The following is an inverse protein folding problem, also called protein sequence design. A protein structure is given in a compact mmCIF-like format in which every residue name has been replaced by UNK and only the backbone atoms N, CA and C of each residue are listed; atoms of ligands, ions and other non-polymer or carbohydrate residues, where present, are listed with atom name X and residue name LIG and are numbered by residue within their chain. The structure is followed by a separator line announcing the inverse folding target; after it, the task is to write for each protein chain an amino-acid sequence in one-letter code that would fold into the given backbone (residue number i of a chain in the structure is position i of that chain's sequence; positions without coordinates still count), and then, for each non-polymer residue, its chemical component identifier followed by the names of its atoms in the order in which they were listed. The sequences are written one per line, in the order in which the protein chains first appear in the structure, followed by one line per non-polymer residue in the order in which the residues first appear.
data_IF_895938273519
#
_entry.id   IF_895938273519
#
_cell.length_a   1.000
_cell.length_b   1.000
_cell.length_c   1.000
_cell.angle_alpha   90.00
_cell.angle_beta   90.00
_cell.angle_gamma   90.00
#
_symmetry.space_group_name_H-M   'P 1'
#
loop_
_entity.id
_entity.type
_entity.pdbx_description
1 polymer ?
#
# COMPACT_ATOMS: atom_id res chain seq x y z
N UNK A 1 -47.77 -20.25 -20.45
CA UNK A 1 -47.00 -20.02 -19.85
C UNK A 1 -45.65 -19.79 -19.51
N UNK A 2 -44.84 -18.74 -19.80
CA UNK A 2 -43.66 -18.61 -19.65
C UNK A 2 -43.32 -17.45 -20.35
N UNK A 3 -42.80 -16.13 -19.80
CA UNK A 3 -42.92 -14.82 -19.81
C UNK A 3 -41.63 -14.00 -19.17
N UNK A 4 -42.45 -14.02 -18.05
CA UNK A 4 -41.60 -13.45 -17.33
C UNK A 4 -40.10 -14.20 -16.30
N UNK A 5 -39.94 -15.46 -16.37
CA UNK A 5 -38.80 -15.82 -15.70
C UNK A 5 -37.62 -15.67 -17.09
N UNK A 6 -37.93 -15.26 -18.22
CA UNK A 6 -37.15 -15.34 -18.95
C UNK A 6 -36.03 -13.77 -18.87
N UNK A 7 -37.02 -12.62 -18.71
CA UNK A 7 -36.23 -11.63 -18.33
C UNK A 7 -35.69 -11.47 -17.47
N UNK A 8 -35.42 -12.25 -16.30
CA UNK A 8 -34.90 -12.27 -14.93
C UNK A 8 -33.89 -12.83 -14.75
N UNK A 9 -34.08 -13.67 -16.04
CA UNK A 9 -31.97 -14.54 -16.53
C UNK A 9 -31.73 -13.63 -16.86
N UNK A 10 -31.71 -13.13 -18.13
CA UNK A 10 -31.12 -12.43 -18.99
C UNK A 10 -30.76 -10.96 -18.03
N UNK A 11 -31.44 -10.54 -17.47
CA UNK A 11 -31.44 -9.41 -16.13
C UNK A 11 -29.98 -9.77 -15.52
N UNK A 12 -30.12 -10.77 -14.97
CA UNK A 12 -29.42 -11.36 -13.87
C UNK A 12 -27.66 -12.16 -14.65
N UNK A 13 -28.10 -12.36 -15.68
CA UNK A 13 -26.82 -12.55 -16.78
C UNK A 13 -26.16 -11.83 -17.29
N UNK A 14 -26.63 -10.11 -17.66
CA UNK A 14 -26.01 -9.05 -17.59
C UNK A 14 -25.46 -8.35 -16.42
N UNK A 15 -26.30 -8.62 -15.60
CA UNK A 15 -25.34 -7.81 -14.10
C UNK A 15 -24.19 -8.79 -13.88
N UNK A 16 -24.47 -10.18 -14.04
CA UNK A 16 -23.59 -10.50 -13.71
C UNK A 16 -22.04 -10.55 -14.36
N UNK A 17 -22.24 -10.30 -15.82
CA UNK A 17 -21.38 -9.99 -17.23
C UNK A 17 -21.05 -8.47 -16.87
N UNK A 18 -21.82 -7.38 -16.55
CA UNK A 18 -21.90 -6.30 -15.92
C UNK A 18 -20.49 -6.27 -14.62
N UNK A 19 -20.61 -6.70 -13.99
CA UNK A 19 -20.01 -7.07 -12.93
C UNK A 19 -18.24 -7.86 -13.21
N UNK A 20 -18.59 -8.77 -13.89
CA UNK A 20 -16.95 -9.08 -14.54
C UNK A 20 -16.74 -8.34 -15.95
N UNK A 21 -17.70 -7.21 -16.08
CA UNK A 21 -17.09 -6.24 -17.13
C UNK A 21 -16.13 -4.93 -16.12
N UNK A 22 -15.65 -5.07 -14.78
CA UNK A 22 -14.44 -4.70 -14.00
C UNK A 22 -13.44 -5.72 -15.14
N UNK A 23 -13.61 -6.27 -16.19
CA UNK A 23 -12.22 -5.83 -16.78
C UNK A 23 -11.27 -5.59 -15.77
N UNK A 24 -9.74 -6.59 -15.65
CA UNK A 24 -9.14 -6.22 -14.64
C UNK A 24 -8.49 -4.62 -15.86
N UNK A 25 -8.69 -3.46 -15.26
CA UNK A 25 -8.58 -2.47 -16.12
C UNK A 25 -6.43 -2.56 -15.98
N UNK A 26 -5.90 -3.02 -17.39
CA UNK A 26 -4.18 -2.93 -17.01
C UNK A 26 -3.80 -2.07 -16.00
N UNK A 27 -3.37 -1.73 -14.92
CA UNK A 27 -3.09 -1.17 -14.31
C UNK A 27 -1.91 -0.23 -14.57
N UNK A 28 -1.86 1.32 -14.79
CA UNK A 28 -0.35 1.56 -15.43
C UNK A 28 0.36 1.76 -13.96
N UNK A 29 1.58 1.18 -14.23
CA UNK A 29 2.71 1.69 -13.45
C UNK A 29 3.25 2.82 -13.60
N UNK A 30 3.07 4.23 -12.87
CA UNK A 30 3.70 5.23 -13.35
C UNK A 30 5.06 5.17 -12.76
N UNK A 31 5.62 4.49 -12.06
CA UNK A 31 6.90 4.63 -11.65
C UNK A 31 7.47 3.14 -10.67
N UNK A 32 8.77 3.00 -10.71
CA UNK A 32 9.33 1.95 -9.93
C UNK A 32 10.47 2.28 -8.52
N UNK A 33 10.14 2.14 -6.83
CA UNK A 33 11.56 2.24 -6.49
C UNK A 33 12.10 1.00 -5.85
N UNK A 34 13.34 0.90 -6.17
CA UNK A 34 14.25 -0.53 -4.78
C UNK A 34 14.41 -0.08 -3.83
N UNK A 35 14.58 -0.41 -2.47
CA UNK A 35 14.73 -0.10 -1.58
C UNK A 35 15.47 -1.10 -0.98
N UNK A 36 16.17 -1.07 0.25
CA UNK A 36 17.24 -2.18 0.99
C UNK A 36 16.97 -1.68 2.43
N UNK A 37 16.25 -2.31 3.30
CA UNK A 37 15.76 -2.13 4.58
C UNK A 37 16.22 -3.17 5.51
N UNK A 38 16.70 -2.65 6.80
CA UNK A 38 16.99 -4.16 7.90
C UNK A 38 15.99 -4.22 8.50
N UNK A 39 15.84 -5.49 8.54
CA UNK A 39 15.09 -6.08 9.71
C UNK A 39 14.80 -6.02 11.27
N UNK A 40 13.93 -4.90 11.63
CA UNK A 40 13.61 -4.82 12.77
C UNK A 40 14.23 -5.78 13.52
N UNK A 41 15.08 -5.00 14.69
CA UNK A 41 15.86 -5.59 15.95
C UNK A 41 17.27 -6.50 15.41
N UNK A 42 17.16 -6.93 14.20
CA UNK A 42 18.24 -7.72 13.45
C UNK A 42 18.93 -6.77 12.51
N UNK A 43 19.79 -6.00 12.84
CA UNK A 43 20.28 -4.67 11.53
C UNK A 43 21.14 -5.21 9.96
N UNK A 44 21.74 -7.12 10.86
CA UNK A 44 22.22 -7.79 9.75
C UNK A 44 21.84 -8.46 8.18
N UNK A 45 20.35 -8.43 9.09
CA UNK A 45 19.47 -8.91 8.37
C UNK A 45 18.61 -7.61 7.55
N UNK A 46 18.81 -7.89 5.98
CA UNK A 46 18.56 -7.32 4.93
C UNK A 46 17.41 -7.85 4.31
N UNK A 47 16.02 -6.85 3.58
CA UNK A 47 15.00 -7.23 2.70
C UNK A 47 15.30 -6.34 1.68
N UNK A 48 15.34 -6.43 0.20
CA UNK A 48 15.09 -5.62 -0.71
C UNK A 48 13.42 -5.96 -1.04
N UNK A 49 12.87 -4.48 -1.45
CA UNK A 49 11.55 -3.73 -1.45
C UNK A 49 11.71 -3.35 -2.97
N UNK A 50 10.43 -3.75 -4.06
CA UNK A 50 10.07 -3.49 -4.86
C UNK A 50 8.82 -2.92 -4.78
N UNK A 51 8.86 -1.18 -5.19
CA UNK A 51 7.85 -0.58 -5.08
C UNK A 51 7.44 0.01 -6.15
N UNK A 52 6.01 -0.31 -6.33
CA UNK A 52 5.15 0.05 -8.10
C UNK A 52 4.92 1.10 -7.83
N UNK A 53 5.01 2.10 -8.10
CA UNK A 53 3.99 3.27 -8.09
C UNK A 53 2.93 3.31 -9.13
N UNK A 54 1.18 3.26 -8.46
CA UNK A 54 0.20 3.03 -9.79
C UNK A 54 -0.33 4.51 -9.53
N UNK A 55 -1.41 4.42 -11.03
CA UNK A 55 -1.80 5.46 -11.28
C UNK A 55 -3.12 5.55 -10.11
N UNK A 56 -3.64 4.25 -9.75
CA UNK A 56 -4.50 4.20 -8.99
C UNK A 56 -4.41 4.03 -7.31
N UNK A 57 -3.04 3.87 -6.91
CA UNK A 57 -2.56 2.86 -6.17
C UNK A 57 -0.98 2.65 -5.58
N UNK A 58 -0.77 1.89 -4.75
CA UNK A 58 1.00 1.31 -5.21
C UNK A 58 1.20 -0.32 -4.80
N UNK A 59 1.84 -0.58 -4.76
CA UNK A 59 2.02 -2.40 -4.49
C UNK A 59 3.47 -2.44 -3.86
N UNK A 60 3.81 -3.27 -2.80
CA UNK A 60 5.19 -3.41 -2.56
C UNK A 60 5.22 -4.98 -2.52
N UNK A 61 6.56 -5.28 -2.68
CA UNK A 61 6.95 -6.16 -3.21
C UNK A 61 8.26 -6.92 -2.70
N UNK A 62 8.65 -7.89 -2.19
CA UNK A 62 10.19 -7.95 -1.28
C UNK A 62 10.47 -9.68 -2.16
N UNK A 63 11.33 -10.04 -2.00
CA UNK A 63 12.07 -11.02 -2.92
C UNK A 63 12.55 -11.98 -1.46
N UNK A 64 12.61 -13.18 -1.31
CA UNK A 64 12.51 -14.27 -0.57
C UNK A 64 14.43 -15.15 -0.52
N UNK A 65 15.04 -15.18 0.40
CA UNK A 65 16.33 -15.91 0.09
C UNK A 65 16.12 -16.86 -0.70
N UNK A 66 15.05 -18.01 -1.06
CA UNK A 66 15.01 -19.26 -1.77
C UNK A 66 14.36 -18.26 -3.78
N UNK A 67 14.36 -17.00 -3.75
CA UNK A 67 13.94 -16.56 -4.86
C UNK A 67 12.91 -15.96 -5.37
N UNK A 68 11.91 -16.60 -4.31
CA UNK A 68 10.41 -16.33 -4.03
C UNK A 68 10.37 -15.12 -3.95
N UNK A 69 9.05 -14.12 -4.62
CA UNK A 69 8.57 -12.95 -3.98
C UNK A 69 7.09 -12.87 -3.79
N UNK A 70 7.55 -12.31 -2.59
CA UNK A 70 6.05 -11.93 -1.98
C UNK A 70 5.37 -10.62 -2.18
N UNK A 71 4.13 -10.26 -2.34
CA UNK A 71 3.48 -9.41 -1.80
C UNK A 71 3.21 -8.66 -0.66
N UNK A 72 4.28 -7.32 -0.19
CA UNK A 72 4.45 -6.88 1.03
C UNK A 72 2.93 -5.85 1.79
N UNK A 73 2.57 -4.91 1.11
CA UNK A 73 1.49 -4.14 1.45
C UNK A 73 0.61 -3.44 -0.82
N UNK A 74 -0.76 -3.72 -0.62
CA UNK A 74 -0.96 -3.08 -1.37
C UNK A 74 -2.62 -2.25 -1.47
N UNK A 75 -2.43 -0.92 -1.76
CA UNK A 75 -3.46 -0.18 -1.37
C UNK A 75 -3.98 0.54 -2.45
N UNK A 76 -5.10 0.75 -3.03
CA UNK A 76 -6.25 1.33 -4.11
C UNK A 76 -6.61 2.27 -3.61
N UNK A 77 -6.51 3.13 -2.89
CA UNK A 77 -6.90 4.68 -2.47
C UNK A 77 -6.37 5.92 -2.71
N UNK A 78 -5.99 5.74 -4.33
CA UNK A 78 -5.22 6.52 -5.43
C UNK A 78 -3.46 6.61 -5.54
N UNK A 79 -2.77 7.33 -6.37
CA UNK A 79 -1.63 7.61 -6.48
C UNK A 79 -0.90 7.61 -5.04
N UNK A 80 0.63 7.41 -5.09
CA UNK A 80 1.65 8.30 -4.24
C UNK A 80 2.75 8.92 -4.76
N UNK A 81 3.17 9.78 -4.25
CA UNK A 81 4.05 10.78 -5.17
C UNK A 81 5.94 9.76 -4.03
N UNK A 82 5.70 9.89 -3.02
CA UNK A 82 7.06 9.54 -2.51
C UNK A 82 6.44 8.08 -1.83
N UNK A 83 7.30 7.06 -1.21
CA UNK A 83 7.59 5.84 -0.67
C UNK A 83 8.87 5.71 0.00
N UNK A 84 9.55 6.45 1.58
CA UNK A 84 10.58 6.78 2.24
C UNK A 84 10.67 5.62 3.40
N UNK A 85 11.32 4.24 3.15
CA UNK A 85 11.56 3.21 4.39
C UNK A 85 12.17 4.28 5.51
N UNK A 86 11.61 4.12 7.06
CA UNK A 86 12.17 4.58 8.05
C UNK A 86 13.01 3.65 8.31
N UNK A 87 14.14 4.04 9.14
CA UNK A 87 15.12 3.06 9.95
C UNK A 87 14.58 2.26 10.94
N UNK A 88 14.60 0.95 10.52
CA UNK A 88 14.21 0.22 11.48
C UNK A 88 14.46 -0.28 12.69
N UNK A 89 15.97 0.06 12.55
CA UNK A 89 16.92 -0.19 14.05
C UNK A 89 17.96 1.17 14.24
N UNK A 90 17.85 1.26 15.97
CA UNK A 90 17.80 2.75 16.68
C UNK A 90 18.48 2.46 17.83
N UNK A 91 19.32 3.34 17.69
CA UNK A 91 19.68 3.13 19.55
C UNK A 91 18.49 3.71 20.25
N UNK A 92 17.94 3.21 21.19
CA UNK A 92 17.25 3.82 22.52
C UNK A 92 18.12 4.52 23.62
N UNK A 93 17.78 5.48 24.53
CA UNK A 93 18.42 5.63 25.57
C UNK A 93 18.36 4.50 26.59
N UNK A 94 19.28 4.55 27.76
CA UNK A 94 19.45 4.23 28.52
C UNK A 94 18.06 3.48 29.27
N UNK A 95 17.12 2.40 29.60
CA UNK A 95 16.00 2.34 30.58
C UNK A 95 14.54 2.91 29.35
N UNK A 96 14.81 3.22 28.30
CA UNK A 96 13.29 3.22 27.43
C UNK A 96 13.11 2.05 27.07
N UNK A 97 12.24 1.65 27.04
CA UNK A 97 11.16 0.43 26.74
C UNK A 97 10.70 0.78 24.80
N UNK A 98 11.14 -0.06 23.91
CA UNK A 98 10.73 -0.03 22.37
C UNK A 98 9.48 -0.04 22.29
N UNK A 99 8.42 0.92 22.13
CA UNK A 99 6.87 0.48 22.09
C UNK A 99 6.58 -0.21 20.29
N UNK A 100 7.39 0.42 19.30
CA UNK A 100 7.54 0.24 18.28
C UNK A 100 7.98 -1.34 17.58
N UNK A 101 9.15 -1.77 18.55
CA UNK A 101 9.30 -3.16 17.94
C UNK A 101 8.76 -3.92 16.86
N UNK A 102 7.81 -4.46 17.16
CA UNK A 102 6.78 -5.47 16.53
C UNK A 102 6.22 -4.88 15.51
N UNK A 103 5.78 -3.30 15.23
CA UNK A 103 5.26 -2.62 14.42
C UNK A 103 6.53 -2.07 13.29
N UNK A 104 7.62 -2.32 13.25
CA UNK A 104 8.72 -2.10 12.21
C UNK A 104 8.31 -2.98 11.15
N UNK A 105 9.11 -3.30 9.85
CA UNK A 105 10.00 -1.19 10.09
C UNK A 105 8.26 -0.33 9.31
N UNK A 106 8.85 0.47 9.42
CA UNK A 106 8.12 1.94 9.16
C UNK A 106 7.77 2.35 7.65
N UNK A 107 6.98 2.62 6.84
CA UNK A 107 7.36 3.91 5.72
C UNK A 107 6.81 4.96 5.80
N UNK A 108 6.68 6.10 5.46
CA UNK A 108 6.43 7.51 5.56
C UNK A 108 6.09 7.09 3.83
N UNK A 109 4.68 7.86 3.60
CA UNK A 109 4.26 8.18 2.28
C UNK A 109 3.48 9.52 2.21
N UNK A 110 3.75 10.04 0.85
CA UNK A 110 2.93 10.71 0.18
C UNK A 110 1.65 10.47 -0.54
N UNK A 111 0.51 10.88 0.48
CA UNK A 111 -0.75 9.85 -0.49
C UNK A 111 -1.98 10.85 -0.54
N UNK A 112 -3.26 10.42 -1.44
CA UNK A 112 -4.26 11.25 -1.85
C UNK A 112 -5.26 10.90 -1.12
N UNK A 113 -4.98 11.03 0.73
CA UNK A 113 -6.31 10.22 1.12
C UNK A 113 -7.12 11.79 2.04
N UNK A 114 -7.62 12.54 0.78
CA UNK A 114 -8.46 13.17 0.83
C UNK A 114 -9.44 13.44 -0.51
N UNK A 115 -10.67 13.41 -0.26
CA UNK A 115 -11.58 13.67 -1.10
C UNK A 115 -11.55 15.13 -1.91
N UNK A 116 -11.25 16.28 -1.27
CA UNK A 116 -10.60 17.49 -1.83
C UNK A 116 -9.23 17.80 -2.61
N UNK A 117 -10.04 17.60 -4.01
CA UNK A 117 -8.81 17.62 -5.02
C UNK A 117 -7.35 18.78 -5.13
N UNK A 118 -7.34 20.21 -4.65
CA UNK A 118 -6.22 20.84 -4.08
C UNK A 118 -5.83 20.40 -2.94
N UNK A 119 -5.87 19.35 -1.84
CA UNK A 119 -5.64 19.20 -0.54
C UNK A 119 -5.08 17.67 -1.15
N UNK A 120 -4.61 16.94 -2.07
CA UNK A 120 -4.06 15.62 -2.49
C UNK A 120 -2.92 16.12 -2.22
N UNK A 121 -1.77 15.17 -1.48
CA UNK A 121 -0.88 15.24 -1.34
C UNK A 121 -0.19 16.02 -0.20
N UNK A 122 -0.89 16.85 0.53
CA UNK A 122 -0.76 17.79 1.61
C UNK A 122 -0.64 16.99 2.90
N UNK A 123 -0.14 15.69 2.74
CA UNK A 123 -0.32 14.45 4.18
C UNK A 123 1.08 13.56 3.54
N UNK A 124 1.71 13.35 5.07
CA UNK A 124 2.59 12.00 5.04
C UNK A 124 1.91 11.66 6.23
N UNK A 125 1.16 10.04 5.48
CA UNK A 125 1.41 8.75 6.21
C UNK A 125 2.38 8.06 6.56
N UNK A 126 2.54 7.50 7.97
CA UNK A 126 3.36 6.77 8.44
C UNK A 126 2.51 5.13 8.56
N UNK A 127 3.53 4.46 8.11
CA UNK A 127 2.78 2.80 8.23
C UNK A 127 3.56 1.53 8.62
N UNK A 128 3.24 1.13 9.27
CA UNK A 128 4.14 -0.09 9.55
C UNK A 128 3.53 -1.21 8.10
N UNK A 129 4.77 -1.38 7.65
CA UNK A 129 5.06 -2.75 6.74
C UNK A 129 4.93 -3.89 7.17
N UNK A 130 4.88 -4.44 8.96
CA UNK A 130 4.23 -5.79 9.38
C UNK A 130 3.09 -6.11 9.55
N UNK A 131 2.60 -4.97 9.74
CA UNK A 131 0.55 -5.09 9.80
C UNK A 131 -0.02 -4.51 9.06
N UNK A 132 0.51 -3.48 7.92
CA UNK A 132 -0.20 -2.73 7.21
C UNK A 132 -1.12 -1.51 7.76
N UNK A 133 -1.04 -1.14 9.02
CA UNK A 133 -1.72 -0.03 9.69
C UNK A 133 -1.13 1.35 9.98
N UNK A 134 -1.66 2.09 9.56
CA UNK A 134 -1.32 3.50 9.82
C UNK A 134 -0.62 3.87 11.33
N UNK A 135 0.10 4.71 11.21
CA UNK A 135 0.66 4.35 12.65
C UNK A 135 0.90 5.96 13.34
N UNK A 136 1.24 7.00 12.33
CA UNK A 136 0.81 8.19 12.51
C UNK A 136 0.72 9.29 11.41
N UNK A 137 -0.04 10.64 11.03
CA UNK A 137 -0.46 11.01 10.00
C UNK A 137 -0.21 12.49 10.53
N UNK A 138 1.06 13.27 9.29
CA UNK A 138 1.44 14.72 9.37
C UNK A 138 0.42 15.15 8.29
N UNK A 139 -0.83 16.64 8.44
CA UNK A 139 -0.99 16.85 7.85
C UNK A 139 -1.00 18.56 7.50
N UNK A 140 -1.26 18.79 6.28
CA UNK A 140 -0.94 20.47 5.82
C UNK A 140 -2.06 21.43 5.40
N UNK A 141 -2.65 22.12 6.13
CA UNK A 141 -3.57 23.00 6.05
C UNK A 141 -3.69 23.55 4.45
N UNK A 142 -2.25 23.97 4.43
CA UNK A 142 -1.86 24.97 3.17
C UNK A 142 -0.95 23.98 2.31
N UNK A 143 -1.26 24.11 0.77
CA UNK A 143 -0.02 23.27 0.25
C UNK A 143 1.26 23.78 -0.22
#
# INVERSE_FOLDING_TARGET
TSSFSSSVVEFVHDVTLQHHSQAHMVEKVEWVELHTIERAGQPSRRMDLVVLGLARGFQVWTFNENGDCEEVMSERQGPIRAFVPLSGNFELRNDELDMFADQRPFVAMVDTYTTVPDRQYCSVSVVSLSTGKGVRRFAFEEP
#
